data_IF_068146389240
#
_entry.id   IF_068146389240
#
_cell.length_a   1.000
_cell.length_b   1.000
_cell.length_c   1.000
_cell.angle_alpha   90.00
_cell.angle_beta   90.00
_cell.angle_gamma   90.00
#
_symmetry.space_group_name_H-M   'P 1'
#
loop_
_entity.id
_entity.type
_entity.pdbx_description
1 polymer ?
#
# COMPACT_ATOMS: atom_id res chain seq x y z
N UNK A 1 9.38 -2.04 -1.20
CA UNK A 1 8.99 -2.68 -2.69
C UNK A 1 7.60 -1.76 -2.90
N UNK A 2 7.44 -1.23 -4.15
CA UNK A 2 6.13 -0.73 -4.34
C UNK A 2 4.79 -1.26 -4.50
N UNK A 3 4.04 -1.80 -3.82
CA UNK A 3 3.01 -2.74 -4.45
C UNK A 3 1.89 -2.30 -5.33
N UNK A 4 2.12 -1.26 -5.94
CA UNK A 4 1.16 -0.86 -7.02
C UNK A 4 0.49 -1.59 -8.18
N UNK A 5 1.42 -2.81 -7.94
CA UNK A 5 1.20 -4.34 -9.11
C UNK A 5 0.70 -5.23 -8.61
N UNK A 6 0.80 -5.39 -6.93
CA UNK A 6 -0.30 -6.40 -6.22
C UNK A 6 -1.70 -6.71 -6.66
N UNK A 7 -1.71 -7.73 -7.42
CA UNK A 7 -3.14 -8.14 -7.70
C UNK A 7 -3.25 -9.71 -8.19
N UNK A 8 -3.60 -9.92 -9.30
CA UNK A 8 -3.67 -11.05 -9.71
C UNK A 8 -2.62 -12.39 -9.02
N UNK A 9 -3.28 -13.44 -8.37
CA UNK A 9 -1.66 -14.33 -7.79
C UNK A 9 -0.69 -14.55 -8.53
N UNK A 10 -0.37 -14.50 -10.19
CA UNK A 10 0.70 -14.86 -10.71
C UNK A 10 1.46 -13.39 -10.42
N UNK A 11 1.14 -12.21 -10.48
CA UNK A 11 1.72 -10.91 -10.47
C UNK A 11 2.28 -11.06 -8.92
N UNK A 12 1.92 -11.60 -7.80
CA UNK A 12 2.03 -11.84 -6.23
C UNK A 12 3.75 -12.58 -6.50
N UNK A 13 3.53 -14.17 -7.02
CA UNK A 13 5.02 -14.47 -6.67
C UNK A 13 6.14 -13.67 -6.75
N UNK A 14 6.47 -12.45 -7.65
CA UNK A 14 7.64 -11.51 -7.63
C UNK A 14 7.42 -11.15 -6.04
N UNK A 15 6.73 -10.67 -5.26
CA UNK A 15 6.83 -10.28 -4.05
C UNK A 15 6.93 -11.22 -3.04
N UNK A 16 6.44 -12.76 -3.07
CA UNK A 16 6.38 -14.08 -2.47
C UNK A 16 8.21 -14.31 -2.04
N UNK A 17 8.42 -14.57 -3.36
CA UNK A 17 9.50 -14.86 -3.40
C UNK A 17 11.35 -13.66 -2.90
N UNK A 18 10.77 -12.57 -3.12
CA UNK A 18 11.36 -11.87 -2.63
C UNK A 18 11.85 -11.31 -0.95
N UNK A 19 9.91 -11.42 -0.41
CA UNK A 19 9.78 -11.00 0.90
C UNK A 19 10.54 -12.87 1.77
N UNK A 20 10.36 -13.78 0.91
CA UNK A 20 10.60 -15.27 1.30
C UNK A 20 12.24 -14.94 1.49
N UNK A 21 13.05 -14.25 0.73
CA UNK A 21 14.46 -14.67 0.46
C UNK A 21 14.85 -13.27 1.39
N UNK A 22 14.19 -12.62 1.94
CA UNK A 22 14.24 -11.71 3.13
C UNK A 22 14.30 -12.16 4.16
N UNK A 23 12.84 -12.80 4.58
CA UNK A 23 12.77 -13.46 5.74
C UNK A 23 14.06 -14.64 6.01
N UNK A 24 13.77 -15.04 4.94
CA UNK A 24 14.56 -16.50 5.29
C UNK A 24 16.31 -15.82 5.37
N UNK A 25 16.89 -15.06 4.96
CA UNK A 25 18.36 -14.23 5.39
C UNK A 25 18.03 -13.50 6.82
N UNK A 26 16.71 -13.44 7.39
CA UNK A 26 16.47 -12.98 9.08
C UNK A 26 16.64 -11.31 9.19
N UNK A 27 16.25 -10.83 7.92
CA UNK A 27 15.90 -9.36 7.77
C UNK A 27 14.59 -9.41 8.24
N UNK A 28 14.63 -8.24 9.30
CA UNK A 28 12.93 -7.46 9.52
C UNK A 28 12.75 -6.53 8.20
N UNK A 29 11.04 -6.45 7.40
CA UNK A 29 11.04 -6.04 6.58
C UNK A 29 10.26 -4.91 6.79
N UNK A 30 10.18 -3.49 6.26
CA UNK A 30 9.32 -2.88 6.33
C UNK A 30 8.69 -2.53 5.12
N UNK A 31 7.57 -3.00 4.69
CA UNK A 31 6.40 -2.99 3.34
C UNK A 31 6.13 -1.52 3.70
N UNK A 32 6.17 -1.25 2.06
CA UNK A 32 5.60 0.28 1.91
C UNK A 32 4.09 0.31 0.68
N UNK A 33 3.02 0.45 1.13
CA UNK A 33 1.73 0.77 0.65
C UNK A 33 1.91 1.66 0.26
N UNK A 34 2.54 1.99 -0.49
CA UNK A 34 2.99 3.38 -1.27
C UNK A 34 2.29 4.19 -2.51
N UNK A 35 1.42 3.18 -3.27
CA UNK A 35 0.26 3.97 -4.08
C UNK A 35 -0.56 2.90 -4.53
N UNK A 36 -2.08 3.45 -5.48
CA UNK A 36 -3.01 3.36 -5.79
C UNK A 36 -3.04 2.15 -6.45
N UNK A 37 -3.24 0.72 -6.02
CA UNK A 37 -3.45 -0.30 -7.68
C UNK A 37 -4.27 0.00 -8.58
N UNK A 38 -3.69 -0.05 -9.65
CA UNK A 38 -4.79 0.38 -10.95
C UNK A 38 -6.10 0.30 -11.01
N UNK A 39 -7.02 -0.79 -10.50
CA UNK A 39 -8.18 -0.65 -10.56
C UNK A 39 -8.61 0.02 -9.62
N UNK A 40 -8.06 0.86 -8.50
CA UNK A 40 -8.79 1.20 -7.80
C UNK A 40 -8.42 3.30 -7.87
N UNK A 41 -7.68 3.70 -8.94
CA UNK A 41 -7.44 4.91 -9.61
C UNK A 41 -8.67 5.74 -9.77
N UNK A 42 -8.60 6.96 -9.32
CA UNK A 42 -9.07 8.02 -10.04
C UNK A 42 -9.39 8.19 -11.73
N UNK A 43 -10.54 8.30 -12.34
CA UNK A 43 -10.14 8.19 -13.55
C UNK A 43 -9.94 9.46 -14.57
N UNK A 44 -10.32 10.10 -13.60
CA UNK A 44 -10.63 11.75 -13.85
C UNK A 44 -8.73 12.46 -13.29
N UNK A 45 -8.41 11.68 -12.49
CA UNK A 45 -6.86 11.54 -12.17
C UNK A 45 -5.90 10.99 -12.91
N UNK A 46 -6.72 9.94 -13.45
CA UNK A 46 -5.54 8.99 -14.52
C UNK A 46 -5.19 10.07 -15.89
N UNK A 47 -6.78 10.50 -16.35
CA UNK A 47 -7.00 11.05 -17.44
C UNK A 47 -6.30 12.97 -17.41
N UNK A 48 -6.33 13.19 -15.90
CA UNK A 48 -5.34 14.36 -15.72
C UNK A 48 -3.77 14.16 -15.76
N UNK A 49 -3.51 12.84 -15.03
CA UNK A 49 -1.89 12.63 -15.48
C UNK A 49 -1.43 12.10 -16.73
N UNK A 50 -2.14 12.03 -17.26
CA UNK A 50 -1.91 11.11 -18.84
C UNK A 50 -1.49 13.21 -19.54
N UNK A 51 -2.39 14.29 -19.40
CA UNK A 51 -2.51 15.42 -19.87
C UNK A 51 -1.25 15.92 -19.12
N UNK A 52 -0.98 16.01 -17.92
CA UNK A 52 0.46 16.42 -17.32
C UNK A 52 1.40 15.44 -17.56
N UNK A 53 1.30 15.02 -17.88
CA UNK A 53 2.69 13.72 -18.17
C UNK A 53 3.86 13.11 -16.81
N UNK A 54 2.53 13.08 -15.60
CA UNK A 54 2.80 12.91 -14.55
C UNK A 54 2.34 11.14 -14.27
N UNK A 55 3.17 10.39 -13.60
CA UNK A 55 2.55 8.63 -13.34
C UNK A 55 1.14 8.83 -12.73
N UNK A 56 1.02 7.72 -13.16
CA UNK A 56 -0.49 7.45 -12.82
C UNK A 56 -0.98 6.83 -11.75
N UNK A 57 -0.14 6.80 -10.94
CA UNK A 57 -0.06 5.36 -9.84
C UNK A 57 -0.09 6.02 -8.65
N UNK A 58 0.07 7.86 -8.54
CA UNK A 58 0.24 8.68 -7.68
C UNK A 58 -1.22 9.15 -7.53
N UNK A 59 -2.37 8.83 -8.54
CA UNK A 59 -3.53 9.36 -8.64
C UNK A 59 -4.34 8.24 -7.22
N UNK A 60 -4.81 9.19 -6.18
CA UNK A 60 -5.43 8.45 -4.98
C UNK A 60 -6.46 7.30 -5.10
N UNK A 61 -7.12 7.24 -4.55
CA UNK A 61 -8.28 6.17 -4.58
C UNK A 61 -9.60 6.66 -4.70
N UNK A 62 -10.45 6.45 -5.53
CA UNK A 62 -11.87 7.19 -5.04
C UNK A 62 -12.57 6.54 -4.55
N UNK A 63 -12.47 4.94 -4.17
CA UNK A 63 -12.68 4.38 -2.96
C UNK A 63 -12.14 4.05 -1.90
N UNK A 64 -12.14 4.88 -0.96
CA UNK A 64 -11.44 4.72 0.32
C UNK A 64 -11.19 3.42 0.65
N UNK A 65 -12.55 2.22 1.15
CA UNK A 65 -13.00 1.21 1.27
C UNK A 65 -12.16 0.16 0.49
N UNK A 66 -12.17 0.13 -0.33
CA UNK A 66 -11.90 -0.52 -1.78
C UNK A 66 -10.23 -0.63 -1.14
N UNK A 67 -9.78 0.14 -0.96
CA UNK A 67 -8.16 0.78 -0.50
C UNK A 67 -7.38 -0.15 0.73
N UNK A 68 -8.36 0.04 1.62
CA UNK A 68 -8.26 -0.71 2.71
C UNK A 68 -8.61 -2.45 3.00
N UNK A 69 -9.52 -2.31 1.93
CA UNK A 69 -9.56 -3.95 1.80
C UNK A 69 -8.21 -4.88 1.76
N UNK A 70 -7.73 -3.87 -0.10
CA UNK A 70 -6.64 -4.67 -0.58
C UNK A 70 -5.57 -4.48 0.58
N UNK A 71 -5.24 -3.14 1.49
CA UNK A 71 -4.00 -3.30 2.60
C UNK A 71 -4.29 -4.78 3.41
N UNK A 72 -5.47 -4.62 3.58
CA UNK A 72 -5.64 -5.83 4.67
C UNK A 72 -5.44 -7.22 4.10
N UNK A 73 -5.64 -7.89 2.53
CA UNK A 73 -5.50 -8.93 2.17
C UNK A 73 -3.89 -8.56 1.62
N UNK A 74 -3.20 -7.54 1.58
CA UNK A 74 -1.46 -7.48 1.44
C UNK A 74 -1.06 -8.06 3.12
N UNK A 75 -1.55 -7.51 3.72
CA UNK A 75 -1.24 -7.81 5.55
C UNK A 75 -1.57 -9.01 5.74
N UNK A 76 -2.70 -9.58 4.91
CA UNK A 76 -3.12 -11.15 5.53
C UNK A 76 -1.77 -11.78 5.14
N UNK A 77 -1.59 -12.16 3.50
CA UNK A 77 -0.62 -12.29 3.05
C UNK A 77 0.52 -12.50 3.70
N UNK A 78 1.04 -11.41 4.72
CA UNK A 78 1.90 -11.38 4.93
C UNK A 78 2.32 -11.36 6.29
N UNK A 79 1.76 -11.33 7.31
CA UNK A 79 1.57 -11.73 8.68
C UNK A 79 2.32 -13.23 9.69
N UNK A 80 2.61 -13.48 8.63
CA UNK A 80 3.29 -15.05 8.94
C UNK A 80 2.44 -15.29 10.32
N UNK A 81 1.18 -15.58 10.33
CA UNK A 81 0.86 -16.38 11.32
C UNK A 81 0.62 -18.03 11.08
N UNK A 82 0.64 -18.48 9.62
CA UNK A 82 0.13 -19.25 8.87
C UNK A 82 -1.20 -19.76 8.53
N UNK A 83 -2.15 -18.72 7.83
CA UNK A 83 -2.95 -19.22 7.58
C UNK A 83 -3.09 -17.47 6.40
N UNK A 84 -3.60 -18.48 5.29
CA UNK A 84 -3.38 -18.37 4.02
C UNK A 84 -2.74 -16.95 3.64
N UNK A 85 -1.30 -17.49 3.87
CA UNK A 85 -0.02 -16.47 3.93
C UNK A 85 0.55 -16.75 2.64
N UNK A 86 1.51 -16.32 2.24
CA UNK A 86 2.15 -16.38 1.16
C UNK A 86 3.29 -17.97 1.34
N UNK A 87 3.78 -18.77 0.34
CA UNK A 87 4.88 -19.44 0.42
C UNK A 87 5.95 -19.03 1.37
N UNK A 88 6.18 -20.16 2.60
CA UNK A 88 7.10 -19.61 3.22
C UNK A 88 6.74 -18.61 4.55
N UNK A 89 5.43 -18.24 4.83
CA UNK A 89 4.83 -17.83 5.54
C UNK A 89 5.99 -16.17 6.32
N UNK A 90 6.25 -15.32 5.22
CA UNK A 90 7.42 -14.82 5.39
C UNK A 90 6.47 -13.47 6.06
N UNK A 91 7.18 -12.99 7.42
CA UNK A 91 6.49 -11.45 8.27
C UNK A 91 7.04 -10.37 7.63
N UNK A 92 6.07 -9.39 7.17
CA UNK A 92 6.23 -7.87 7.30
C UNK A 92 6.03 -7.09 8.39
N UNK A 93 6.98 -6.98 8.85
CA UNK A 93 7.38 -6.19 10.85
C UNK A 93 6.91 -4.94 11.00
N UNK A 94 6.50 -4.25 9.59
CA UNK A 94 5.95 -2.57 9.83
C UNK A 94 4.99 -2.50 8.11
N UNK A 95 4.21 -1.86 8.68
CA UNK A 95 3.21 -1.41 7.03
C UNK A 95 3.17 0.55 7.22
N UNK A 96 4.28 1.10 6.17
CA UNK A 96 3.66 2.39 5.95
C UNK A 96 2.74 2.40 4.46
N UNK A 97 1.41 3.82 5.27
CA UNK A 97 0.77 3.86 4.12
C UNK A 97 1.09 4.99 3.64
N UNK A 98 1.54 5.31 1.81
CA UNK A 98 1.92 6.20 1.20
C UNK A 98 3.25 6.13 1.52
N UNK A 99 3.26 7.96 0.79
CA UNK A 99 4.38 8.32 1.42
C UNK A 99 4.20 9.80 0.26
N UNK A 100 4.91 10.87 1.65
CA UNK A 100 4.55 12.51 0.89
C UNK A 100 3.38 12.68 0.59
N UNK A 101 1.70 12.48 1.14
CA UNK A 101 0.72 12.51 0.77
C UNK A 101 0.52 14.08 0.74
N UNK A 102 1.33 15.19 0.94
CA UNK A 102 1.20 16.64 0.94
C UNK A 102 1.81 17.03 -0.37
N UNK A 103 2.35 16.73 -0.80
CA UNK A 103 2.73 16.99 -2.09
C UNK A 103 2.00 16.75 -3.22
N UNK A 104 1.68 17.36 -4.32
CA UNK A 104 0.83 17.53 -5.50
C UNK A 104 1.54 16.56 -6.16
N UNK A 105 2.74 16.39 -6.28
CA UNK A 105 3.81 15.13 -7.52
C UNK A 105 3.43 13.79 -6.95
N UNK A 106 2.98 13.61 -5.49
CA UNK A 106 3.22 12.61 -4.77
C UNK A 106 1.71 11.98 -4.73
N UNK A 107 0.25 13.05 -4.23
CA UNK A 107 -0.71 12.82 -4.13
C UNK A 107 -1.48 13.75 -5.27
N UNK A 108 -2.37 12.87 -6.68
CA UNK A 108 -2.40 13.65 -7.35
C UNK A 108 -3.78 14.23 -7.21
N UNK A 109 -4.50 15.23 -8.49
CA UNK A 109 -4.09 16.53 -8.91
C UNK A 109 -3.19 17.14 -8.31
N UNK A 110 -3.43 17.03 -6.71
CA UNK A 110 -3.09 18.77 -5.77
C UNK A 110 -3.58 17.65 -4.11
N UNK A 111 -2.24 17.91 -3.30
CA UNK A 111 -2.69 16.95 -2.17
C UNK A 111 -4.07 17.58 -1.15
N UNK A 112 -4.63 16.35 -0.60
CA UNK A 112 -5.76 16.60 0.16
C UNK A 112 -5.59 15.70 1.17
N UNK A 113 -4.96 16.55 2.66
CA UNK A 113 -5.18 16.07 3.89
C UNK A 113 -5.96 14.82 4.39
N UNK A 114 -7.31 16.15 4.30
CA UNK A 114 -8.57 15.17 4.78
C UNK A 114 -9.03 14.04 4.45
N UNK A 115 -8.96 14.01 3.11
CA UNK A 115 -8.81 12.70 2.23
C UNK A 115 -7.93 11.31 2.43
N UNK A 116 -6.71 12.08 2.57
CA UNK A 116 -5.38 11.08 3.57
C UNK A 116 -5.81 10.79 4.66
N UNK A 117 -6.18 11.45 5.48
CA UNK A 117 -6.55 10.93 6.78
C UNK A 117 -7.70 10.08 7.09
N UNK A 118 -8.56 10.38 6.15
CA UNK A 118 -9.25 9.38 5.97
C UNK A 118 -9.28 7.94 5.25
N UNK A 119 -8.87 8.04 4.39
CA UNK A 119 -7.67 6.31 3.95
C UNK A 119 -7.29 5.74 4.62
N UNK A 120 -6.20 6.90 5.91
CA UNK A 120 -5.08 6.44 6.08
C UNK A 120 -5.56 5.62 7.82
N UNK A 121 -6.93 5.95 8.33
CA UNK A 121 -7.72 5.74 8.84
C UNK A 121 -8.37 4.26 8.78
N UNK A 122 -8.68 4.32 7.92
CA UNK A 122 -9.74 3.11 7.10
C UNK A 122 -8.91 1.97 7.20
N UNK A 123 -7.29 2.15 6.36
CA UNK A 123 -6.27 0.87 6.07
C UNK A 123 -6.02 0.63 7.26
N UNK A 124 -5.62 1.33 8.47
CA UNK A 124 -5.09 1.20 9.76
C UNK A 124 -6.25 0.53 10.60
N UNK A 125 -7.78 0.67 10.44
CA UNK A 125 -8.79 -0.53 11.04
C UNK A 125 -8.47 -1.59 10.50
N UNK A 126 -8.11 -1.89 9.41
CA UNK A 126 -8.58 -3.16 8.60
C UNK A 126 -7.04 -4.00 8.43
N UNK A 127 -6.01 -2.82 8.50
CA UNK A 127 -4.90 -3.72 8.80
C UNK A 127 -5.01 -4.32 10.14
N UNK A 128 -5.36 -3.59 11.02
CA UNK A 128 -5.43 -4.49 12.85
C UNK A 128 -6.52 -5.60 12.75
N UNK A 129 -7.28 -5.40 11.86
CA UNK A 129 -8.21 -6.73 11.91
C UNK A 129 -7.27 -7.66 11.28
N UNK A 130 -6.51 -7.67 10.40
CA UNK A 130 -5.90 -8.51 9.57
C UNK A 130 -4.60 -9.19 10.19
N UNK A 131 -3.93 -8.16 10.89
CA UNK A 131 -3.36 -8.45 11.63
C UNK A 131 -2.89 -7.84 13.35
N UNK A 132 -3.72 -7.97 14.30
CA UNK A 132 -3.58 -7.16 15.74
C UNK A 132 -2.62 -6.62 16.11
N UNK A 133 -0.77 -7.35 15.64
CA UNK A 133 0.17 -7.48 15.68
C UNK A 133 1.31 -6.45 14.73
N UNK A 134 0.48 -5.42 14.03
CA UNK A 134 1.06 -4.95 13.03
C UNK A 134 1.99 -3.77 13.37
N UNK A 135 2.94 -3.15 12.82
CA UNK A 135 3.20 -1.65 13.17
C UNK A 135 2.72 -1.25 12.22
N UNK A 136 2.09 -0.10 12.32
CA UNK A 136 1.33 0.47 11.34
C UNK A 136 1.93 2.58 11.20
N UNK A 137 2.66 2.56 9.81
CA UNK A 137 3.24 4.27 10.12
C UNK A 137 2.66 4.78 8.78
N UNK A 138 2.65 6.49 9.11
CA UNK A 138 1.89 7.26 8.13
C UNK A 138 2.97 7.33 7.09
N UNK A 139 2.44 7.65 5.55
CA UNK A 139 3.91 8.57 4.99
C UNK A 139 4.00 9.96 5.34
N UNK A 140 5.72 9.69 5.65
CA UNK A 140 5.79 11.06 5.81
C UNK A 140 5.61 11.96 5.57
N UNK A 141 5.00 13.19 5.74
CA UNK A 141 5.16 14.15 5.42
C UNK A 141 5.99 15.45 5.29
N UNK A 142 5.99 16.52 4.49
CA UNK A 142 7.57 17.36 4.71
C UNK A 142 6.88 18.43 4.86
N UNK A 143 7.73 19.38 5.81
CA UNK A 143 7.79 20.65 6.44
C UNK A 143 7.54 21.53 5.36
N UNK A 144 6.98 22.14 4.67
CA UNK A 144 6.41 23.53 3.95
C UNK A 144 6.93 25.00 4.56
#
# INVERSE_FOLDING_TARGET
MSWAAWGDNARNSFYDERLGMLADAGFNIIGMLLTTPEKYRDPNCEAYADQTGQPDYWCAPTDLDAYAAWAAKVVERYDGDGDDDAPGSPRVAAWQIWNEPDQDGTWLPQADPPRYGAMLKLAYDAIKQADPTALVAYGRCDDV
#
